data_IF_205236599231
#
_entry.id   IF_205236599231
#
_cell.length_a   1.000
_cell.length_b   1.000
_cell.length_c   1.000
_cell.angle_alpha   90.00
_cell.angle_beta   90.00
_cell.angle_gamma   90.00
#
_symmetry.space_group_name_H-M   'P 1'
#
loop_
_entity.id
_entity.type
_entity.pdbx_description
1 polymer ?
#
# COMPACT_ATOMS: atom_id res chain seq x y z
N UNK A 1 -77.24 -49.55 -43.40
CA UNK A 1 -77.68 -49.67 -41.64
C UNK A 1 -76.45 -51.03 -41.38
N UNK A 2 -75.31 -50.26 -40.47
CA UNK A 2 -74.99 -49.00 -39.97
C UNK A 2 -73.05 -48.99 -40.08
N UNK A 3 -72.56 -48.44 -40.67
CA UNK A 3 -70.71 -48.71 -40.45
C UNK A 3 -70.79 -47.38 -39.17
N UNK A 4 -70.50 -47.79 -38.25
CA UNK A 4 -69.94 -46.91 -37.33
C UNK A 4 -68.88 -46.91 -36.07
N UNK A 5 -67.62 -46.39 -36.81
CA UNK A 5 -66.58 -46.80 -35.92
C UNK A 5 -65.08 -45.81 -35.82
N UNK A 6 -65.91 -44.34 -35.81
CA UNK A 6 -64.78 -43.92 -34.49
C UNK A 6 -63.76 -43.48 -35.06
N UNK A 7 -63.02 -43.13 -35.82
CA UNK A 7 -61.16 -42.77 -35.60
C UNK A 7 -61.16 -41.82 -34.46
N UNK A 8 -60.15 -41.72 -34.02
CA UNK A 8 -59.50 -41.80 -32.68
C UNK A 8 -59.08 -40.59 -32.72
N UNK A 9 -58.77 -39.01 -32.45
CA UNK A 9 -58.01 -37.92 -31.78
C UNK A 9 -57.23 -37.70 -32.51
N UNK A 10 -57.22 -36.42 -33.20
CA UNK A 10 -56.04 -35.35 -33.84
C UNK A 10 -55.35 -35.39 -32.45
N UNK A 11 -54.57 -36.27 -32.33
CA UNK A 11 -52.99 -35.85 -31.52
C UNK A 11 -52.08 -34.68 -32.29
N UNK A 12 -52.86 -33.50 -31.58
CA UNK A 12 -51.82 -32.46 -31.75
C UNK A 12 -50.65 -32.40 -30.93
N UNK A 13 -50.03 -33.44 -31.72
CA UNK A 13 -48.36 -33.40 -30.63
C UNK A 13 -47.58 -32.39 -31.42
N UNK A 14 -48.00 -30.90 -30.57
CA UNK A 14 -47.42 -29.79 -31.18
C UNK A 14 -45.99 -30.28 -30.22
N UNK A 15 -45.00 -30.52 -31.68
CA UNK A 15 -44.12 -30.42 -31.95
C UNK A 15 -43.37 -29.24 -31.40
N UNK A 16 -42.89 -29.30 -29.89
CA UNK A 16 -41.58 -28.29 -29.38
C UNK A 16 -40.77 -28.56 -30.45
N UNK A 17 -40.73 -28.24 -31.16
CA UNK A 17 -39.31 -28.05 -32.09
C UNK A 17 -38.67 -27.40 -31.39
N UNK A 18 -37.38 -28.21 -30.03
CA UNK A 18 -36.58 -27.86 -29.15
C UNK A 18 -35.62 -27.36 -30.28
N UNK A 19 -35.49 -26.22 -30.57
CA UNK A 19 -34.09 -24.97 -31.63
C UNK A 19 -33.28 -25.20 -31.07
N UNK A 20 -32.61 -26.21 -31.14
CA UNK A 20 -31.06 -26.34 -30.54
C UNK A 20 -30.23 -25.39 -31.34
N UNK A 21 -30.26 -24.19 -30.39
CA UNK A 21 -29.39 -23.18 -30.61
C UNK A 21 -27.83 -23.36 -31.05
N UNK A 22 -27.26 -23.79 -31.62
CA UNK A 22 -26.17 -23.66 -31.87
C UNK A 22 -25.18 -22.38 -31.31
N UNK A 23 -24.54 -23.10 -30.50
CA UNK A 23 -23.27 -21.83 -29.91
C UNK A 23 -23.25 -20.82 -31.31
N UNK A 24 -23.33 -19.34 -31.11
CA UNK A 24 -22.87 -18.46 -31.86
C UNK A 24 -20.85 -18.42 -32.05
N UNK A 25 -20.50 -18.27 -33.56
CA UNK A 25 -19.31 -17.42 -33.49
C UNK A 25 -19.04 -16.45 -32.25
N UNK A 26 -19.97 -15.25 -32.00
CA UNK A 26 -19.95 -14.27 -31.20
C UNK A 26 -19.83 -14.45 -29.77
N UNK A 27 -20.29 -15.52 -29.25
CA UNK A 27 -20.28 -16.51 -28.23
C UNK A 27 -19.41 -16.44 -27.77
N UNK A 28 -18.18 -17.78 -28.61
CA UNK A 28 -16.98 -17.79 -28.04
C UNK A 28 -15.92 -16.74 -28.20
N UNK A 29 -16.16 -15.43 -29.18
CA UNK A 29 -15.10 -14.26 -29.18
C UNK A 29 -15.53 -13.97 -27.37
N UNK A 30 -16.79 -13.61 -27.00
CA UNK A 30 -17.11 -12.93 -26.37
C UNK A 30 -16.73 -13.50 -24.74
N UNK A 31 -16.58 -15.37 -24.51
CA UNK A 31 -16.09 -15.88 -23.25
C UNK A 31 -14.63 -15.72 -24.04
N UNK A 32 -13.92 -15.96 -24.85
CA UNK A 32 -12.51 -15.16 -25.05
C UNK A 32 -12.38 -14.07 -24.67
N UNK A 33 -12.98 -12.72 -24.71
CA UNK A 33 -12.73 -11.35 -24.13
C UNK A 33 -13.18 -11.65 -22.99
N UNK A 34 -14.31 -11.61 -22.04
CA UNK A 34 -14.60 -12.29 -20.42
C UNK A 34 -13.02 -12.99 -20.33
N UNK A 35 -12.58 -14.23 -20.58
CA UNK A 35 -11.67 -14.47 -19.88
C UNK A 35 -10.25 -13.60 -20.06
N UNK A 36 -10.07 -12.82 -21.18
CA UNK A 36 -8.74 -12.27 -21.14
C UNK A 36 -8.80 -10.75 -20.33
N UNK A 37 -10.12 -10.18 -19.98
CA UNK A 37 -10.04 -9.43 -19.36
C UNK A 37 -10.30 -9.49 -17.68
N UNK A 38 -10.44 -11.12 -17.47
CA UNK A 38 -10.18 -11.58 -16.16
C UNK A 38 -8.80 -11.96 -15.45
N UNK A 39 -8.06 -12.80 -17.07
CA UNK A 39 -6.92 -13.08 -16.58
C UNK A 39 -6.04 -11.56 -16.47
N UNK A 40 -6.21 -10.74 -16.98
CA UNK A 40 -5.59 -9.00 -16.72
C UNK A 40 -5.95 -8.43 -16.07
N UNK A 41 -7.06 -8.95 -15.41
CA UNK A 41 -7.63 -8.37 -14.11
C UNK A 41 -6.87 -9.09 -12.43
N UNK A 42 -6.31 -10.00 -12.97
CA UNK A 42 -5.53 -11.15 -11.88
C UNK A 42 -4.15 -10.65 -12.22
N UNK A 43 -4.06 -10.77 -13.05
CA UNK A 43 -2.39 -9.81 -12.97
C UNK A 43 -1.81 -8.68 -12.45
N UNK A 44 -2.91 -7.53 -13.05
CA UNK A 44 -2.83 -6.71 -12.54
C UNK A 44 -3.10 -6.73 -11.09
N UNK A 45 -3.50 -7.10 -10.29
CA UNK A 45 -3.88 -7.64 -8.48
C UNK A 45 -2.31 -8.06 -7.94
N UNK A 46 -1.93 -8.82 -8.93
CA UNK A 46 -0.82 -9.47 -8.66
C UNK A 46 0.47 -8.97 -9.20
N UNK A 47 0.27 -7.82 -10.13
CA UNK A 47 1.40 -6.82 -10.41
C UNK A 47 1.59 -5.95 -9.27
N UNK A 48 0.38 -5.31 -8.96
CA UNK A 48 0.19 -4.65 -7.78
C UNK A 48 0.72 -5.10 -6.64
N UNK A 49 0.34 -6.51 -5.55
CA UNK A 49 0.60 -6.74 -4.40
C UNK A 49 2.26 -7.13 -4.65
N UNK A 50 2.64 -7.41 -5.87
CA UNK A 50 4.51 -7.77 -6.12
C UNK A 50 5.19 -6.16 -5.63
N UNK A 51 4.43 -5.11 -6.21
CA UNK A 51 5.04 -3.84 -6.36
C UNK A 51 5.01 -3.33 -4.84
N UNK A 52 3.49 -3.53 -4.12
CA UNK A 52 3.79 -3.41 -2.74
C UNK A 52 5.19 -4.14 -1.83
N UNK A 53 4.76 -5.48 -2.21
CA UNK A 53 5.63 -6.02 -1.41
C UNK A 53 7.29 -5.68 -1.47
N UNK A 54 7.58 -4.96 -2.54
CA UNK A 54 9.06 -4.82 -3.22
C UNK A 54 9.58 -3.26 -2.23
N UNK A 55 7.92 -2.20 -2.17
CA UNK A 55 8.19 -1.02 -1.51
C UNK A 55 8.10 -1.32 0.08
N UNK A 56 7.63 -2.29 0.38
CA UNK A 56 7.23 -2.31 1.84
C UNK A 56 9.06 -2.66 2.78
N UNK A 57 10.01 -3.65 2.31
CA UNK A 57 10.76 -3.64 2.87
C UNK A 57 12.14 -3.06 2.98
N UNK A 58 12.13 -2.20 1.72
CA UNK A 58 13.04 -1.18 1.75
C UNK A 58 12.79 0.24 2.11
N UNK A 59 11.42 0.52 2.34
CA UNK A 59 11.15 1.64 3.50
C UNK A 59 11.09 1.33 4.93
N UNK A 60 11.01 -0.18 5.69
CA UNK A 60 11.02 -0.45 6.69
C UNK A 60 12.57 -0.63 6.89
N UNK A 61 13.78 -1.02 6.03
CA UNK A 61 15.21 -1.21 6.61
C UNK A 61 15.71 0.76 6.60
N UNK A 62 15.09 1.61 6.32
CA UNK A 62 15.56 3.07 6.01
C UNK A 62 15.20 3.94 7.34
N UNK A 63 13.86 2.94 7.82
CA UNK A 63 12.98 3.84 9.10
C UNK A 63 14.20 2.72 10.52
N UNK A 64 14.07 1.56 10.31
CA UNK A 64 15.05 1.12 11.30
C UNK A 64 16.33 1.60 11.67
N UNK A 65 16.83 2.05 10.44
CA UNK A 65 18.01 2.64 10.56
C UNK A 65 17.99 4.20 10.73
N UNK A 66 17.15 4.74 11.01
CA UNK A 66 16.70 6.44 11.54
C UNK A 66 16.68 6.22 12.56
N UNK A 67 16.30 4.81 13.23
CA UNK A 67 15.31 5.09 14.49
C UNK A 67 16.49 4.62 15.46
N UNK A 68 17.69 3.69 15.04
CA UNK A 68 19.02 3.91 15.27
C UNK A 68 19.46 4.88 15.47
N UNK A 69 19.89 5.62 14.52
CA UNK A 69 20.14 7.28 14.50
C UNK A 69 19.56 7.73 15.45
N UNK A 70 18.39 7.70 15.60
CA UNK A 70 17.56 8.69 16.59
C UNK A 70 17.68 8.20 18.16
N UNK A 71 18.13 6.41 18.52
CA UNK A 71 18.36 6.40 19.57
C UNK A 71 19.90 6.84 20.32
N UNK A 72 20.55 6.75 19.24
CA UNK A 72 21.91 7.19 19.69
C UNK A 72 21.74 8.62 19.70
N UNK A 73 20.70 9.68 19.26
CA UNK A 73 20.61 11.29 19.70
C UNK A 73 19.87 11.52 21.08
N UNK A 74 18.82 10.85 21.17
CA UNK A 74 18.23 10.87 22.57
C UNK A 74 19.61 10.19 23.77
N UNK A 75 20.22 8.92 23.75
CA UNK A 75 21.04 8.83 24.56
C UNK A 75 22.44 9.34 24.88
N UNK A 76 21.94 10.46 24.00
CA UNK A 76 23.05 11.72 24.23
C UNK A 76 22.55 12.79 25.14
N UNK A 77 23.24 13.00 26.72
CA UNK A 77 23.02 13.67 27.53
C UNK A 77 23.08 15.42 27.34
N UNK A 78 24.69 15.75 26.39
CA UNK A 78 24.71 16.84 25.72
C UNK A 78 24.64 17.38 24.74
N UNK A 79 23.10 16.92 23.94
CA UNK A 79 22.87 16.71 22.30
C UNK A 79 22.38 18.61 23.16
N UNK A 80 22.90 19.16 22.05
CA UNK A 80 22.79 20.67 21.68
C UNK A 80 22.07 21.09 20.37
N UNK A 81 20.97 22.13 20.38
CA UNK A 81 20.44 22.53 19.17
C UNK A 81 21.29 22.64 17.77
N UNK A 82 20.86 21.89 16.87
CA UNK A 82 21.86 22.48 15.46
C UNK A 82 21.53 21.17 14.92
N UNK A 83 22.29 21.29 13.51
CA UNK A 83 21.92 20.31 12.58
C UNK A 83 23.26 19.43 12.40
N UNK A 84 23.23 18.06 12.64
CA UNK A 84 24.05 16.62 12.43
C UNK A 84 24.02 16.22 11.56
N UNK A 85 25.33 15.70 10.83
CA UNK A 85 25.06 14.42 9.61
C UNK A 85 26.01 13.58 9.88
N UNK A 86 25.95 12.47 9.49
CA UNK A 86 26.66 11.09 9.01
C UNK A 86 26.36 10.84 8.08
N UNK A 87 26.79 9.22 8.07
CA UNK A 87 26.81 8.19 7.18
C UNK A 87 25.94 7.10 7.95
N UNK A 88 25.42 6.34 7.48
CA UNK A 88 24.19 5.33 7.68
C UNK A 88 24.69 3.88 7.61
N UNK A 89 24.70 2.77 7.94
CA UNK A 89 26.03 1.34 8.16
C UNK A 89 25.98 0.90 6.29
N UNK A 90 25.48 1.61 5.83
CA UNK A 90 25.33 0.85 4.47
C UNK A 90 26.11 2.55 3.52
N UNK A 91 26.48 3.28 4.31
CA UNK A 91 27.61 4.51 3.67
C UNK A 91 26.10 5.46 3.38
N UNK A 92 24.71 5.44 3.35
CA UNK A 92 24.74 6.51 2.89
C UNK A 92 24.19 7.61 4.03
N UNK A 93 24.14 9.15 3.30
CA UNK A 93 24.19 10.18 3.79
C UNK A 93 22.65 10.39 5.02
N UNK A 94 23.16 10.83 5.89
CA UNK A 94 21.91 11.36 7.00
C UNK A 94 21.81 13.01 7.46
N UNK A 95 21.41 13.82 7.63
CA UNK A 95 20.76 14.91 8.62
C UNK A 95 19.67 14.72 9.53
N UNK A 96 20.23 15.20 10.34
CA UNK A 96 19.42 15.65 11.63
C UNK A 96 19.54 16.88 12.33
N UNK A 97 18.27 16.94 12.31
CA UNK A 97 17.99 18.67 12.61
C UNK A 97 17.36 18.60 14.05
N UNK A 98 17.99 19.36 15.11
CA UNK A 98 17.55 19.44 16.78
C UNK A 98 17.14 21.12 16.72
N UNK A 99 15.63 21.12 17.02
CA UNK A 99 15.33 22.51 17.19
C UNK A 99 14.94 22.58 18.98
N UNK A 100 15.40 23.46 19.55
CA UNK A 100 15.10 23.82 20.93
C UNK A 100 13.32 24.52 20.46
N UNK A 101 12.31 23.87 21.54
CA UNK A 101 10.87 24.07 21.74
C UNK A 101 10.51 24.48 22.57
N UNK A 102 11.17 24.42 23.55
CA UNK A 102 10.93 24.97 25.03
C UNK A 102 10.13 26.30 25.10
N UNK A 103 10.64 27.13 24.60
CA UNK A 103 9.83 28.50 25.07
C UNK A 103 8.95 28.35 23.90
N UNK A 104 8.24 27.34 23.09
CA UNK A 104 7.33 27.54 22.36
C UNK A 104 5.94 26.88 22.68
N UNK A 105 6.72 25.90 23.48
CA UNK A 105 5.92 24.74 24.30
C UNK A 105 5.47 24.47 25.14
N UNK A 106 6.30 24.67 26.38
CA UNK A 106 6.74 25.02 27.75
C UNK A 106 7.30 26.51 28.59
N UNK A 107 7.02 27.42 28.25
CA UNK A 107 7.84 28.78 28.48
C UNK A 107 9.02 28.63 30.06
N UNK A 108 8.31 28.19 30.91
CA UNK A 108 8.64 27.53 32.29
C UNK A 108 8.69 26.47 32.60
N UNK A 109 9.67 25.59 31.75
CA UNK A 109 9.41 24.13 31.86
C UNK A 109 11.01 24.20 32.86
N UNK A 110 11.05 23.07 33.38
CA UNK A 110 12.77 22.98 34.47
C UNK A 110 13.88 22.33 33.43
N UNK A 111 13.00 22.19 32.25
CA UNK A 111 14.04 21.18 31.42
C UNK A 111 13.53 21.59 30.02
N UNK A 112 14.77 21.41 29.03
CA UNK A 112 14.81 21.67 27.97
C UNK A 112 13.89 21.14 26.80
N UNK A 113 12.94 21.25 26.03
CA UNK A 113 12.52 20.05 24.94
C UNK A 113 13.11 20.32 23.56
N UNK A 114 13.30 19.40 23.13
CA UNK A 114 14.24 19.29 22.03
C UNK A 114 13.78 18.70 20.87
N UNK A 115 13.24 19.25 20.11
CA UNK A 115 12.78 18.21 18.82
C UNK A 115 13.40 17.69 17.50
N UNK A 116 13.50 16.69 17.72
CA UNK A 116 14.66 16.27 16.88
C UNK A 116 14.01 15.33 15.53
N UNK A 117 14.53 15.96 14.20
CA UNK A 117 13.99 15.57 13.15
C UNK A 117 15.13 14.89 12.19
N UNK A 118 14.64 13.78 11.58
CA UNK A 118 15.58 12.75 11.11
C UNK A 118 16.00 13.08 9.64
N UNK A 119 16.44 13.09 8.64
CA UNK A 119 16.46 13.16 7.32
C UNK A 119 17.60 12.08 6.69
N UNK A 120 16.83 10.79 5.68
CA UNK A 120 17.66 10.51 4.64
C UNK A 120 18.74 10.80 3.40
N UNK A 121 18.79 11.70 3.74
CA UNK A 121 19.85 12.62 2.42
C UNK A 121 19.46 13.99 3.23
N UNK A 122 20.91 14.82 2.56
CA UNK A 122 21.13 16.48 3.01
C UNK A 122 19.99 17.20 2.22
N UNK A 123 19.53 16.63 0.82
CA UNK A 123 18.49 17.30 0.40
C UNK A 123 17.12 17.04 0.54
N UNK A 124 17.15 16.19 1.63
CA UNK A 124 15.32 15.80 1.96
C UNK A 124 15.08 16.96 2.53
N UNK A 125 13.71 17.28 2.00
CA UNK A 125 12.76 18.24 3.02
C UNK A 125 12.25 17.52 3.74
N UNK A 126 11.80 16.84 3.88
CA UNK A 126 10.82 16.02 4.54
C UNK A 126 11.83 14.91 5.86
N UNK A 127 11.22 14.87 6.89
CA UNK A 127 11.66 14.25 7.83
C UNK A 127 11.24 12.61 7.91
N UNK A 128 12.16 11.40 7.66
CA UNK A 128 11.20 10.22 8.04
C UNK A 128 11.27 10.46 9.31
N UNK A 129 12.03 10.76 10.47
CA UNK A 129 11.38 10.68 11.91
C UNK A 129 11.32 11.70 12.69
N UNK A 130 10.73 11.88 13.57
CA UNK A 130 10.61 13.22 14.29
C UNK A 130 10.10 12.46 15.94
N UNK A 131 11.15 13.45 16.45
CA UNK A 131 10.64 13.18 17.55
C UNK A 131 10.74 14.38 18.74
N UNK A 132 10.04 14.22 19.67
CA UNK A 132 10.45 15.45 20.81
C UNK A 132 10.95 14.73 22.33
N UNK A 133 12.07 15.11 22.71
CA UNK A 133 13.23 14.66 23.60
C UNK A 133 13.40 16.24 24.87
N UNK A 134 13.50 15.65 26.19
CA UNK A 134 13.84 16.17 26.69
C UNK A 134 15.56 16.49 26.99
N UNK A 135 15.65 17.85 27.16
CA UNK A 135 17.57 17.86 27.28
C UNK A 135 18.11 18.12 28.21
N UNK A 136 18.91 18.47 29.20
CA UNK A 136 19.71 18.85 30.15
C UNK A 136 19.84 20.12 30.12
N UNK A 137 19.45 21.51 31.33
CA UNK A 137 19.65 22.62 31.61
C UNK A 137 20.82 22.37 31.67
N UNK A 138 22.68 22.53 31.70
CA UNK A 138 22.76 23.35 31.93
C UNK A 138 22.68 25.23 32.36
#
# INVERSE_FOLDING_TARGET
>A
MMSRTVNIGDRSAGSRQDREGGFTLIEVLVAFMIIALTVTMALRVLAEGAAWARRGPAQSSRIEEAASVMDGLLADRHLQPGDTSGAFTDGARWRARIVDVTTLLMPQAPARLLRIEVFTDEASRTPLLVTIATGSRR
#
